data_IF_751104882957
#
_entry.id   IF_751104882957
#
_cell.length_a   1.000
_cell.length_b   1.000
_cell.length_c   1.000
_cell.angle_alpha   90.00
_cell.angle_beta   90.00
_cell.angle_gamma   90.00
#
_symmetry.space_group_name_H-M   'P 1'
#
loop_
_entity.id
_entity.type
_entity.pdbx_description
1 polymer ?
#
# COMPACT_ATOMS: atom_id res chain seq x y z
N UNK A 1 -59.48 -2.98 -35.48
CA UNK A 1 -58.25 -1.98 -35.57
C UNK A 1 -58.04 -2.30 -34.05
N UNK A 2 -57.21 -3.45 -34.25
CA UNK A 2 -56.56 -3.66 -32.68
C UNK A 2 -55.15 -3.02 -32.29
N UNK A 3 -55.14 -2.14 -31.15
CA UNK A 3 -53.86 -2.01 -31.00
C UNK A 3 -53.03 -3.02 -30.19
N UNK A 4 -51.81 -3.20 -30.57
CA UNK A 4 -50.71 -4.63 -29.90
C UNK A 4 -50.34 -3.55 -28.99
N UNK A 5 -50.06 -3.59 -27.38
CA UNK A 5 -49.29 -3.52 -26.95
C UNK A 5 -47.83 -4.01 -26.53
N UNK A 6 -46.88 -3.94 -27.05
CA UNK A 6 -45.58 -4.10 -26.94
C UNK A 6 -45.75 -4.33 -25.06
N UNK A 7 -45.94 -5.24 -24.73
CA UNK A 7 -45.23 -5.58 -23.30
C UNK A 7 -43.92 -5.58 -22.90
N UNK A 8 -43.27 -4.22 -22.67
CA UNK A 8 -41.77 -4.19 -22.42
C UNK A 8 -41.41 -5.57 -21.91
N UNK A 9 -39.88 -5.97 -22.67
CA UNK A 9 -39.29 -6.80 -21.96
C UNK A 9 -39.41 -6.84 -20.48
N UNK A 10 -39.09 -7.43 -19.28
CA UNK A 10 -38.65 -7.42 -18.20
C UNK A 10 -37.06 -6.95 -17.88
N UNK A 11 -36.53 -6.48 -17.66
CA UNK A 11 -35.33 -5.81 -17.11
C UNK A 11 -34.57 -7.03 -16.57
N UNK A 12 -34.07 -8.04 -16.69
CA UNK A 12 -33.27 -9.25 -16.09
C UNK A 12 -32.67 -8.73 -15.09
N UNK A 13 -33.03 -9.29 -13.52
CA UNK A 13 -32.85 -8.75 -12.66
C UNK A 13 -31.17 -8.73 -12.40
N UNK A 14 -30.50 -7.65 -12.85
CA UNK A 14 -29.40 -7.54 -12.67
C UNK A 14 -28.54 -7.81 -11.16
N UNK A 15 -28.18 -9.29 -11.14
CA UNK A 15 -27.55 -8.99 -9.04
C UNK A 15 -27.12 -7.73 -8.88
N UNK A 16 -27.05 -6.99 -8.03
CA UNK A 16 -26.72 -6.21 -6.95
C UNK A 16 -25.41 -6.91 -6.26
N UNK A 17 -24.31 -6.17 -6.59
CA UNK A 17 -23.29 -6.73 -5.65
C UNK A 17 -23.45 -5.55 -4.00
N UNK A 18 -23.62 -6.55 -3.05
CA UNK A 18 -23.20 -6.00 -1.73
C UNK A 18 -22.16 -5.87 -0.78
N UNK A 19 -22.04 -4.35 -0.64
CA UNK A 19 -20.50 -4.20 -0.33
C UNK A 19 -20.68 -3.75 1.12
N UNK A 20 -20.08 -4.06 2.45
CA UNK A 20 -20.15 -3.89 3.41
C UNK A 20 -18.91 -3.06 3.98
N UNK A 21 -19.30 -1.57 4.24
CA UNK A 21 -18.04 -0.76 4.70
C UNK A 21 -17.82 -0.93 6.17
N UNK A 22 -16.43 -0.97 6.43
CA UNK A 22 -15.69 -1.09 7.67
C UNK A 22 -15.49 -0.18 8.34
N UNK A 23 -15.91 0.61 9.33
CA UNK A 23 -15.54 1.87 9.29
C UNK A 23 -15.79 3.65 8.43
N UNK A 24 -15.71 4.26 8.76
CA UNK A 24 -15.93 5.40 8.03
C UNK A 24 -14.84 5.41 6.32
N UNK A 25 -15.57 5.26 5.05
CA UNK A 25 -14.38 5.06 4.36
C UNK A 25 -15.50 6.79 3.66
N UNK A 26 -14.30 7.41 2.94
CA UNK A 26 -14.61 8.97 2.46
C UNK A 26 -15.63 8.43 1.09
N UNK A 27 -16.34 9.65 1.11
CA UNK A 27 -17.25 9.40 -0.17
C UNK A 27 -16.57 9.39 -1.53
N UNK A 28 -15.76 10.03 -1.59
CA UNK A 28 -15.16 10.17 -2.87
C UNK A 28 -14.79 8.97 -3.25
N UNK A 29 -14.53 8.01 -2.51
CA UNK A 29 -14.21 6.45 -3.31
C UNK A 29 -15.89 5.61 -3.64
N UNK A 30 -17.04 6.29 -2.34
CA UNK A 30 -17.99 5.49 -2.19
C UNK A 30 -19.20 5.49 -3.07
N UNK A 31 -18.85 7.28 -3.63
CA UNK A 31 -19.92 7.89 -4.99
C UNK A 31 -19.13 6.87 -6.34
N UNK A 32 -18.31 5.92 -6.28
CA UNK A 32 -17.59 5.58 -7.80
C UNK A 32 -18.67 4.23 -7.32
N UNK A 33 -19.32 3.72 -6.93
CA UNK A 33 -20.02 2.69 -7.07
C UNK A 33 -21.39 2.73 -7.81
N UNK A 34 -21.60 2.38 -9.28
CA UNK A 34 -22.68 3.00 -9.61
C UNK A 34 -24.09 2.27 -8.60
N UNK A 35 -24.86 2.86 -8.35
CA UNK A 35 -25.94 2.41 -7.19
C UNK A 35 -27.05 1.59 -8.09
N UNK A 36 -26.70 1.18 -9.35
CA UNK A 36 -27.96 0.24 -10.50
C UNK A 36 -27.06 -0.87 -9.72
N UNK A 37 -25.74 -1.09 -10.05
CA UNK A 37 -25.16 -2.16 -10.14
C UNK A 37 -24.62 -2.52 -8.22
N UNK A 38 -24.92 -1.44 -7.29
CA UNK A 38 -24.15 -1.65 -5.65
C UNK A 38 -24.93 -1.46 -5.04
N UNK A 39 -25.20 -2.15 -3.74
CA UNK A 39 -25.63 -1.62 -2.75
C UNK A 39 -24.23 -1.53 -1.61
N UNK A 40 -24.36 -0.34 -1.20
CA UNK A 40 -23.16 -0.09 -0.40
C UNK A 40 -23.55 0.57 1.11
N UNK A 41 -23.10 -0.25 2.16
CA UNK A 41 -23.45 0.24 3.60
C UNK A 41 -22.79 -0.29 4.74
N UNK A 42 -22.86 0.13 6.16
CA UNK A 42 -22.18 -0.61 6.96
C UNK A 42 -23.05 -1.53 7.64
N UNK A 43 -24.09 -1.45 7.51
CA UNK A 43 -24.93 -2.49 7.45
C UNK A 43 -25.66 -3.83 6.60
N UNK A 44 -24.92 -3.90 5.91
CA UNK A 44 -25.33 -4.40 4.35
C UNK A 44 -24.87 -5.89 4.84
N UNK A 45 -26.23 -6.97 5.12
CA UNK A 45 -25.62 -8.37 5.44
C UNK A 45 -25.33 -9.16 4.50
N UNK A 46 -24.51 -10.26 4.46
CA UNK A 46 -23.88 -11.43 3.71
C UNK A 46 -22.97 -10.93 2.20
N UNK A 47 -22.11 -9.54 2.72
CA UNK A 47 -21.35 -8.65 1.56
C UNK A 47 -20.50 -9.73 0.63
N UNK A 48 -20.85 -9.63 -0.47
CA UNK A 48 -19.54 -10.10 -1.65
C UNK A 48 -18.65 -9.54 -1.79
N UNK A 49 -18.29 -8.25 -1.24
CA UNK A 49 -16.95 -7.53 -0.85
C UNK A 49 -17.05 -6.52 0.44
N UNK A 50 -15.74 -6.45 1.05
CA UNK A 50 -15.70 -5.66 2.07
C UNK A 50 -14.75 -4.71 2.06
N UNK A 51 -14.93 -2.80 2.55
CA UNK A 51 -14.11 -1.65 2.45
C UNK A 51 -13.82 -1.67 4.03
N UNK A 52 -12.73 -1.78 4.13
CA UNK A 52 -11.94 -1.91 5.29
C UNK A 52 -11.16 -0.42 5.54
N UNK A 53 -10.73 0.15 6.38
CA UNK A 53 -9.97 1.14 6.57
C UNK A 53 -8.79 0.56 7.93
N UNK A 54 -9.22 0.48 9.30
CA UNK A 54 -8.60 0.54 10.44
C UNK A 54 -9.55 -0.50 11.13
N UNK A 55 -10.74 -0.83 10.78
CA UNK A 55 -11.36 -2.20 12.02
C UNK A 55 -10.56 -3.10 11.98
N UNK A 56 -10.19 -4.13 12.85
CA UNK A 56 -9.79 -5.36 12.69
C UNK A 56 -10.68 -6.15 12.37
N UNK A 57 -9.95 -7.04 11.25
CA UNK A 57 -10.84 -8.06 10.48
C UNK A 57 -10.31 -9.71 11.26
N UNK A 58 -9.15 -9.26 11.90
CA UNK A 58 -8.80 -10.77 12.38
C UNK A 58 -9.35 -11.91 12.84
N UNK A 59 -10.30 -11.21 13.58
CA UNK A 59 -11.66 -12.68 14.24
C UNK A 59 -12.75 -12.52 13.32
N UNK A 60 -12.95 -11.68 12.44
CA UNK A 60 -14.20 -12.48 11.60
C UNK A 60 -14.62 -13.50 10.48
N UNK A 61 -16.01 -13.91 11.07
CA UNK A 61 -16.22 -14.79 10.02
C UNK A 61 -16.76 -14.64 9.00
N UNK A 62 -16.00 -15.47 7.79
CA UNK A 62 -16.61 -14.76 6.72
C UNK A 62 -17.34 -15.49 5.82
N UNK A 63 -18.63 -15.16 5.44
CA UNK A 63 -19.87 -15.59 5.00
C UNK A 63 -19.15 -16.19 3.61
N UNK A 64 -20.50 -16.98 2.71
CA UNK A 64 -20.22 -17.92 2.21
C UNK A 64 -19.86 -17.89 0.90
N UNK A 65 -20.79 -16.17 0.91
CA UNK A 65 -20.76 -15.29 -0.40
C UNK A 65 -19.69 -14.33 -0.62
N UNK A 66 -18.42 -14.22 0.43
CA UNK A 66 -17.55 -13.11 0.55
C UNK A 66 -16.73 -13.33 -0.74
N UNK A 67 -16.12 -12.65 -1.55
CA UNK A 67 -15.61 -12.77 -2.84
C UNK A 67 -14.24 -12.48 -2.41
N UNK A 68 -14.06 -11.06 -1.91
CA UNK A 68 -12.86 -10.11 -1.83
C UNK A 68 -12.78 -9.03 -0.54
N UNK A 69 -12.16 -8.76 0.19
CA UNK A 69 -11.36 -7.09 0.69
C UNK A 69 -10.69 -6.30 0.10
N UNK A 70 -11.03 -5.68 0.29
CA UNK A 70 -10.31 -4.15 -0.65
C UNK A 70 -10.01 -3.24 0.77
N UNK A 71 -8.82 -2.82 1.50
CA UNK A 71 -8.29 -2.04 2.39
C UNK A 71 -7.92 -0.38 1.82
N UNK A 72 -8.38 0.54 2.13
CA UNK A 72 -8.66 1.87 2.02
C UNK A 72 -7.02 2.51 2.75
N UNK A 73 -6.26 1.87 2.44
CA UNK A 73 -4.49 1.89 2.51
C UNK A 73 -3.59 0.80 2.37
N UNK A 74 -2.62 1.08 2.80
CA UNK A 74 -1.66 0.57 2.61
C UNK A 74 -1.05 -0.65 3.18
N UNK A 75 -1.01 -1.19 4.52
CA UNK A 75 -0.32 -1.64 5.43
C UNK A 75 -1.96 -2.58 5.82
N UNK A 76 -1.85 -3.52 5.72
CA UNK A 76 -2.87 -4.97 6.05
C UNK A 76 -2.87 -5.58 7.27
N UNK A 77 -1.85 -5.31 8.49
CA UNK A 77 -2.01 -6.11 9.60
C UNK A 77 -3.06 -6.00 10.40
N UNK A 78 -4.55 -5.98 10.11
CA UNK A 78 -5.47 -5.94 10.55
C UNK A 78 -6.24 -6.66 9.93
N UNK A 79 -5.95 -7.40 8.42
CA UNK A 79 -6.68 -8.40 8.09
C UNK A 79 -6.23 -9.80 8.10
N UNK A 80 -6.82 -11.04 8.23
CA UNK A 80 -6.07 -12.15 8.27
C UNK A 80 -5.63 -12.50 7.47
N UNK A 81 -4.44 -12.91 6.71
CA UNK A 81 -4.27 -12.69 4.82
C UNK A 81 -3.75 -14.38 4.72
N UNK A 82 -4.12 -14.99 5.45
CA UNK A 82 -3.32 -16.45 5.41
C UNK A 82 -4.57 -17.37 5.51
N UNK A 83 -5.91 -16.60 6.05
CA UNK A 83 -7.40 -16.95 6.07
C UNK A 83 -8.12 -16.56 5.08
N UNK A 84 -7.67 -15.74 5.10
CA UNK A 84 -8.23 -15.18 3.07
C UNK A 84 -7.66 -16.12 2.00
N UNK A 85 -6.54 -16.04 2.13
CA UNK A 85 -5.54 -17.20 0.97
C UNK A 85 -6.62 -18.63 1.07
N UNK A 86 -6.75 -19.33 2.25
CA UNK A 86 -7.24 -20.41 2.15
C UNK A 86 -8.80 -20.54 1.77
N UNK A 87 -9.56 -19.22 2.16
CA UNK A 87 -10.60 -19.51 1.73
C UNK A 87 -11.10 -18.83 0.25
N UNK A 88 -9.82 -18.36 -0.65
CA UNK A 88 -9.68 -18.25 -2.04
C UNK A 88 -10.29 -16.05 -2.07
N UNK A 89 -10.49 -15.51 -0.97
CA UNK A 89 -10.54 -14.27 -0.42
C UNK A 89 -9.39 -13.44 -0.85
N UNK A 90 -9.11 -12.65 -1.94
CA UNK A 90 -8.22 -11.69 -2.63
C UNK A 90 -8.51 -10.75 -1.45
N UNK A 91 -7.24 -10.30 -0.83
CA UNK A 91 -6.69 -8.96 -0.08
C UNK A 91 -6.21 -8.24 -0.77
N UNK A 92 -7.22 -7.02 -1.30
CA UNK A 92 -5.97 -5.74 -2.16
C UNK A 92 -6.05 -4.37 -0.80
N UNK A 93 -4.80 -4.10 -0.62
CA UNK A 93 -4.31 -2.45 -0.54
C UNK A 93 -4.45 -1.47 -1.81
N UNK A 94 -3.81 -0.34 -1.22
CA UNK A 94 -3.98 0.88 -2.25
C UNK A 94 -2.03 1.41 -2.18
N UNK A 95 -1.78 0.70 -3.05
CA UNK A 95 -0.39 1.15 -2.73
C UNK A 95 -0.01 2.49 -3.73
N UNK A 96 0.73 3.67 -3.09
CA UNK A 96 0.66 4.73 -3.76
C UNK A 96 -0.04 5.31 -3.93
N UNK A 97 -1.56 5.74 -3.56
CA UNK A 97 -2.26 6.54 -3.47
C UNK A 97 -2.22 7.44 -1.92
N UNK A 98 -1.00 6.90 -1.00
CA UNK A 98 -1.00 8.05 -0.06
C UNK A 98 0.21 8.49 -0.05
N UNK A 99 1.55 8.46 -1.68
CA UNK A 99 2.76 8.65 -1.75
C UNK A 99 2.90 9.98 -1.28
N UNK A 100 2.27 10.88 -1.65
CA UNK A 100 2.16 12.38 -2.13
C UNK A 100 2.15 12.87 -0.40
N UNK A 101 1.57 12.70 0.27
CA UNK A 101 1.38 12.74 1.62
C UNK A 101 2.17 12.09 2.67
N UNK A 102 2.82 11.44 2.57
CA UNK A 102 4.09 10.60 2.64
C UNK A 102 5.82 11.64 2.63
N UNK A 103 5.51 11.59 1.09
CA UNK A 103 6.07 12.95 0.49
C UNK A 103 6.74 14.12 0.66
N UNK A 104 5.37 14.81 1.12
CA UNK A 104 5.75 16.08 2.09
C UNK A 104 5.82 15.86 3.58
N UNK A 105 5.61 14.85 4.11
CA UNK A 105 6.27 14.75 5.50
C UNK A 105 7.55 14.51 5.73
N UNK A 106 8.39 14.14 4.56
CA UNK A 106 9.40 13.22 4.66
C UNK A 106 10.51 14.82 4.27
N UNK A 107 9.97 15.34 3.13
CA UNK A 107 10.46 17.15 3.28
C UNK A 107 10.63 17.95 4.27
N UNK A 108 9.62 17.93 5.06
CA UNK A 108 8.72 18.47 6.05
C UNK A 108 10.22 18.00 7.51
N UNK A 109 10.09 16.30 7.83
CA UNK A 109 10.59 16.06 8.74
C UNK A 109 12.58 16.47 8.18
N UNK A 110 13.01 16.64 6.98
CA UNK A 110 14.46 16.75 6.39
C UNK A 110 14.29 18.59 7.03
N UNK A 111 13.51 19.38 6.82
CA UNK A 111 13.52 20.67 7.30
C UNK A 111 14.23 21.03 8.94
N UNK A 112 12.76 19.99 8.93
CA UNK A 112 12.82 20.14 11.07
C UNK A 112 14.05 19.64 11.50
N UNK A 113 14.37 18.02 10.90
CA UNK A 113 15.85 17.58 11.33
C UNK A 113 17.46 18.94 10.77
N UNK A 114 16.94 19.90 10.00
CA UNK A 114 17.72 20.16 9.80
C UNK A 114 18.22 21.43 10.53
N UNK A 115 17.54 22.05 11.04
CA UNK A 115 17.52 22.96 12.23
C UNK A 115 17.05 23.08 13.72
N UNK A 116 16.41 21.79 13.93
CA UNK A 116 15.78 21.28 14.95
C UNK A 116 14.77 22.67 15.24
N UNK A 117 13.96 22.95 13.97
CA UNK A 117 12.74 23.84 14.20
C UNK A 117 11.52 23.25 15.64
N UNK A 118 11.32 22.09 15.75
CA UNK A 118 10.02 21.85 16.55
C UNK A 118 10.83 22.57 18.48
N UNK A 119 12.23 22.13 18.32
CA UNK A 119 13.14 22.39 19.67
C UNK A 119 13.13 24.16 19.71
N UNK A 120 13.30 24.84 18.87
CA UNK A 120 13.47 25.72 18.52
C UNK A 120 11.75 26.69 18.53
N UNK A 121 11.13 26.28 18.57
CA UNK A 121 9.64 26.85 18.84
C UNK A 121 9.22 26.20 20.43
N UNK A 122 9.58 25.42 21.01
CA UNK A 122 9.97 24.99 22.34
C UNK A 122 10.39 26.11 22.98
N UNK A 123 11.66 26.17 22.56
CA UNK A 123 12.30 26.85 23.52
C UNK A 123 11.81 28.38 23.65
N UNK A 124 11.34 29.03 22.66
CA UNK A 124 10.60 30.44 22.21
C UNK A 124 9.84 30.42 23.42
N UNK A 125 8.93 29.42 23.22
CA UNK A 125 7.70 29.14 24.15
C UNK A 125 7.76 29.03 25.78
N UNK A 126 9.19 28.50 26.09
CA UNK A 126 9.59 28.30 27.63
C UNK A 126 10.10 30.18 27.63
N UNK A 127 10.91 30.69 26.86
CA UNK A 127 11.25 32.05 27.56
C UNK A 127 10.15 32.97 27.82
N UNK A 128 9.34 33.06 26.97
CA UNK A 128 8.18 33.61 26.95
C UNK A 128 7.16 33.06 28.59
N UNK A 129 7.22 32.00 28.58
CA UNK A 129 6.69 31.44 30.15
C UNK A 129 7.62 32.03 31.12
N UNK A 130 8.71 32.21 30.98
CA UNK A 130 9.34 32.55 32.13
C UNK A 130 9.53 34.30 32.53
N UNK A 131 8.89 34.31 31.81
CA UNK A 131 8.86 35.78 32.02
C UNK A 131 9.81 37.34 31.44
N UNK A 132 10.56 36.13 30.47
CA UNK A 132 11.34 36.89 29.10
C UNK A 132 10.85 38.02 28.29
N UNK A 133 11.96 38.82 28.34
CA UNK A 133 11.64 40.04 26.73
C UNK A 133 11.42 39.13 25.41
N UNK A 134 10.77 38.25 24.81
CA UNK A 134 11.19 37.27 24.18
C UNK A 134 12.00 38.05 22.71
N UNK A 135 11.14 39.43 22.70
CA UNK A 135 12.62 40.46 21.19
C UNK A 135 13.74 40.41 21.72
N UNK A 136 14.03 40.64 22.82
CA UNK A 136 15.28 40.74 23.08
C UNK A 136 16.36 39.35 22.95
N UNK A 137 15.37 38.16 23.74
CA UNK A 137 16.36 37.06 24.13
C UNK A 137 16.53 35.86 22.59
N UNK A 138 15.52 36.38 21.65
CA UNK A 138 15.60 35.65 20.21
C UNK A 138 17.33 35.62 19.62
N UNK A 139 17.57 36.90 19.76
CA UNK A 139 19.23 37.24 18.75
C UNK A 139 20.00 36.33 19.32
N UNK A 140 19.95 36.00 20.90
CA UNK A 140 21.10 36.00 21.27
C UNK A 140 20.62 34.21 21.41
N UNK A 141 20.27 33.68 21.62
CA UNK A 141 19.43 32.36 21.69
C UNK A 141 19.53 31.31 19.98
N UNK A 142 19.08 32.28 18.94
CA UNK A 142 19.09 31.81 17.99
C UNK A 142 20.39 30.82 17.05
N UNK A 143 21.49 30.81 17.87
CA UNK A 143 22.89 30.53 17.04
C UNK A 143 22.97 28.77 17.88
N UNK A 144 21.74 28.76 18.60
CA UNK A 144 21.55 27.26 18.92
C UNK A 144 20.94 26.08 17.99
N UNK A 145 20.16 26.75 17.21
CA UNK A 145 19.52 26.50 16.38
C UNK A 145 19.96 26.79 14.85
N UNK A 146 21.47 26.84 14.73
CA UNK A 146 21.97 26.66 13.39
C UNK A 146 22.13 25.25 12.54
N UNK A 147 21.94 25.19 11.72
CA UNK A 147 22.01 24.00 10.78
C UNK A 147 22.18 23.95 9.51
N UNK A 148 22.25 22.85 8.66
CA UNK A 148 22.22 23.22 7.21
C UNK A 148 21.64 23.49 6.84
N UNK A 149 21.11 23.95 4.78
CA UNK A 149 20.67 24.00 4.10
C UNK A 149 20.40 22.79 3.58
N UNK A 150 19.26 22.14 2.66
CA UNK A 150 19.56 20.79 1.66
C UNK A 150 19.90 21.10 0.90
N UNK A 151 20.17 22.02 0.40
CA UNK A 151 20.73 22.33 -1.33
C UNK A 151 22.31 21.84 -1.37
N UNK A 152 22.32 21.53 -2.28
CA UNK A 152 23.81 20.69 -2.44
C UNK A 152 24.02 19.75 -1.49
N UNK A 153 23.18 19.06 -0.52
CA UNK A 153 23.45 18.01 0.77
C UNK A 153 23.47 16.62 -0.44
N UNK A 154 23.61 15.46 0.11
CA UNK A 154 23.30 14.60 -0.96
C UNK A 154 22.16 13.59 0.37
N UNK A 155 20.95 13.35 -0.30
CA UNK A 155 20.07 12.27 -0.29
C UNK A 155 19.75 11.00 0.00
N UNK A 156 19.88 10.11 0.43
CA UNK A 156 20.25 8.29 0.56
C UNK A 156 18.79 8.12 0.72
N UNK A 157 18.07 7.21 -0.51
CA UNK A 157 16.85 6.69 -0.63
C UNK A 157 16.89 5.06 -0.57
N UNK A 158 16.58 4.64 0.60
CA UNK A 158 16.18 3.39 0.08
C UNK A 158 14.89 2.74 0.44
N UNK A 159 14.73 2.18 -0.63
CA UNK A 159 13.13 1.83 -1.26
C UNK A 159 13.03 2.73 -2.78
N UNK A 160 12.41 2.62 -3.95
CA UNK A 160 12.67 3.59 -4.80
C UNK A 160 11.32 3.26 -5.27
N UNK A 161 10.17 2.40 -4.42
CA UNK A 161 8.92 2.29 -5.11
C UNK A 161 8.02 3.72 -4.90
N UNK A 162 6.55 3.48 -4.71
CA UNK A 162 5.82 4.70 -5.66
C UNK A 162 6.23 5.95 -4.52
N UNK A 163 6.44 5.74 -3.37
CA UNK A 163 6.82 6.80 -2.54
C UNK A 163 8.17 7.33 -2.37
N UNK A 164 9.44 6.48 -3.00
CA UNK A 164 10.81 6.73 -2.64
C UNK A 164 10.66 7.72 -4.21
N UNK A 165 10.24 7.12 -5.03
CA UNK A 165 10.81 7.66 -6.57
C UNK A 165 10.05 9.39 -6.49
N UNK A 166 9.10 9.17 -5.97
CA UNK A 166 8.07 11.14 -6.33
C UNK A 166 9.14 11.97 -5.14
N UNK A 167 9.83 11.38 -3.92
CA UNK A 167 10.74 11.49 -3.01
C UNK A 167 12.34 12.38 -3.56
N UNK A 168 12.45 11.11 -4.03
CA UNK A 168 14.06 11.49 -5.37
C UNK A 168 13.76 12.91 -6.04
N UNK A 169 12.94 12.86 -7.18
CA UNK A 169 12.18 13.80 -8.01
C UNK A 169 12.37 14.97 -7.34
N UNK A 170 11.66 14.95 -6.24
CA UNK A 170 11.52 16.13 -5.40
C UNK A 170 12.74 16.74 -4.88
N UNK A 171 13.50 15.66 -4.15
CA UNK A 171 14.61 16.29 -3.26
C UNK A 171 15.92 16.87 -4.79
N UNK A 172 15.66 16.15 -5.63
CA UNK A 172 16.61 16.89 -7.32
C UNK A 172 15.98 18.30 -7.35
N UNK A 173 14.22 18.84 -7.27
CA UNK A 173 13.70 19.88 -7.53
C UNK A 173 14.38 20.93 -6.31
N UNK A 174 14.73 20.30 -5.00
CA UNK A 174 15.15 21.08 -4.02
C UNK A 174 16.92 21.68 -4.13
N UNK A 175 17.98 20.81 -5.80
CA UNK A 175 19.07 21.01 -5.58
C UNK A 175 20.03 20.14 -4.90
N UNK A 176 19.34 18.90 -4.22
CA UNK A 176 19.97 17.97 -3.73
C UNK A 176 20.67 17.02 -4.92
N UNK A 177 22.07 16.47 -4.32
CA UNK A 177 22.01 15.20 -4.92
C UNK A 177 21.78 13.71 -4.39
N UNK A 178 20.83 12.98 -5.25
CA UNK A 178 20.43 11.87 -4.54
C UNK A 178 20.29 10.76 -5.52
N UNK A 179 20.78 9.37 -3.76
CA UNK A 179 21.11 8.31 -4.15
C UNK A 179 20.31 7.48 -3.70
N UNK A 180 19.49 6.73 -4.78
CA UNK A 180 18.49 5.50 -4.53
C UNK A 180 19.10 4.08 -4.29
N UNK A 181 18.67 3.13 -3.48
CA UNK A 181 18.65 1.84 -3.38
C UNK A 181 17.75 0.96 -3.61
N UNK A 182 17.60 0.47 -4.19
CA UNK A 182 15.99 -0.74 -4.72
C UNK A 182 16.84 -2.05 -5.32
N UNK A 183 16.45 -3.26 -4.66
CA UNK A 183 17.05 -4.27 -5.29
C UNK A 183 15.87 -5.20 -6.35
N UNK A 184 14.47 -4.32 -6.06
CA UNK A 184 13.44 -5.01 -6.77
C UNK A 184 13.06 -3.72 -7.83
N UNK A 185 14.38 -2.70 -8.15
CA UNK A 185 13.52 -1.60 -9.05
C UNK A 185 13.04 -1.95 -10.19
N UNK A 186 11.65 -1.46 -10.42
CA UNK A 186 10.50 -2.25 -11.82
C UNK A 186 10.68 -1.33 -12.98
N UNK A 187 10.94 -1.52 -14.51
CA UNK A 187 11.18 -0.92 -15.18
C UNK A 187 10.12 0.35 -15.17
N UNK A 188 9.28 0.52 -15.03
CA UNK A 188 8.13 1.35 -14.85
C UNK A 188 8.36 2.41 -14.10
N UNK A 189 9.22 2.01 -13.12
CA UNK A 189 9.26 3.30 -11.93
C UNK A 189 11.02 3.68 -12.08
N UNK A 190 11.41 3.32 -12.84
CA UNK A 190 13.01 3.69 -13.55
C UNK A 190 12.48 4.55 -14.25
N UNK A 191 11.45 4.54 -15.45
CA UNK A 191 11.31 5.60 -16.28
C UNK A 191 10.38 6.46 -15.74
N UNK A 192 10.08 6.85 -14.56
CA UNK A 192 9.37 7.86 -13.84
C UNK A 192 10.45 8.54 -12.83
N UNK A 193 11.29 8.07 -12.46
CA UNK A 193 12.89 8.65 -11.48
C UNK A 193 13.21 9.92 -12.79
N UNK A 194 13.70 11.01 -12.52
CA UNK A 194 14.37 11.97 -13.13
C UNK A 194 16.08 11.41 -13.03
N UNK A 195 16.35 11.69 -14.58
CA UNK A 195 17.76 11.43 -14.88
C UNK A 195 19.10 11.84 -13.91
N UNK A 196 19.21 12.89 -13.19
CA UNK A 196 20.08 13.00 -11.65
C UNK A 196 20.16 12.50 -10.90
N UNK A 197 19.08 11.09 -10.58
CA UNK A 197 18.98 10.14 -9.86
C UNK A 197 19.87 9.31 -9.87
N UNK A 198 21.07 9.02 -8.74
CA UNK A 198 22.15 7.86 -8.94
C UNK A 198 21.21 6.75 -8.22
N UNK A 199 20.82 5.70 -9.29
CA UNK A 199 20.82 4.24 -8.56
C UNK A 199 22.37 3.49 -8.41
N UNK A 200 22.16 2.97 -7.34
CA UNK A 200 23.41 1.79 -6.67
C UNK A 200 22.75 1.00 -6.85
N UNK A 201 24.07 -0.37 -6.25
CA UNK A 201 24.04 -1.58 -6.30
C UNK A 201 24.50 -1.96 -5.10
N UNK A 202 25.11 -1.11 -4.55
CA UNK A 202 25.71 -1.54 -3.10
C UNK A 202 24.97 -0.29 -2.15
N UNK A 203 24.10 -1.00 -0.97
CA UNK A 203 23.96 0.03 -0.04
C UNK A 203 24.85 0.79 0.84
N UNK A 204 25.77 0.30 0.83
CA UNK A 204 27.11 0.79 1.47
C UNK A 204 27.68 2.21 0.61
N UNK A 205 27.73 1.68 -0.84
CA UNK A 205 27.69 3.49 -1.35
C UNK A 205 26.71 4.53 -1.33
N UNK A 206 25.54 3.95 -0.65
CA UNK A 206 24.56 5.17 -0.42
C UNK A 206 24.99 5.90 1.40
N UNK A 207 25.16 4.68 1.58
CA UNK A 207 25.36 5.11 3.55
C UNK A 207 26.61 5.84 3.05
N UNK A 208 28.03 5.76 2.55
CA UNK A 208 28.48 6.66 2.67
C UNK A 208 28.81 7.96 1.67
N UNK A 209 27.57 8.36 1.02
CA UNK A 209 27.67 9.56 0.35
C UNK A 209 26.89 10.35 1.03
N UNK A 210 25.32 9.94 1.94
CA UNK A 210 24.64 10.47 2.16
C UNK A 210 24.63 11.75 3.48
N UNK A 211 24.19 12.85 3.37
CA UNK A 211 24.01 13.61 4.50
C UNK A 211 22.64 13.78 4.93
N UNK A 212 21.38 13.07 4.34
CA UNK A 212 20.17 12.08 4.86
C UNK A 212 19.94 11.24 4.56
N UNK A 213 19.63 10.30 5.32
CA UNK A 213 19.16 9.06 4.59
C UNK A 213 17.74 8.99 5.21
N UNK A 214 16.67 8.38 3.88
CA UNK A 214 14.91 8.01 4.14
C UNK A 214 14.71 6.52 3.68
N UNK A 215 14.00 6.06 4.21
CA UNK A 215 13.58 4.91 3.84
C UNK A 215 12.12 4.70 3.70
N UNK A 216 11.83 3.93 2.81
CA UNK A 216 10.57 3.51 2.16
C UNK A 216 10.40 2.56 1.22
N UNK A 217 10.59 0.95 2.39
CA UNK A 217 10.62 -0.09 2.60
C UNK A 217 9.29 -0.35 3.60
N UNK A 218 9.05 -2.12 2.74
CA UNK A 218 8.13 -2.72 4.16
C UNK A 218 9.22 -3.07 5.01
N UNK A 219 8.20 -3.35 6.15
CA UNK A 219 9.03 -4.46 7.23
C UNK A 219 8.91 -5.83 6.65
N UNK A 220 10.15 -6.77 6.78
CA UNK A 220 10.04 -8.28 6.67
C UNK A 220 10.95 -8.42 7.28
N UNK A 221 11.13 -9.74 7.86
CA UNK A 221 12.49 -10.55 8.88
C UNK A 221 13.79 -9.89 7.76
N UNK A 222 13.81 -9.55 6.87
CA UNK A 222 14.60 -9.02 5.90
C UNK A 222 15.36 -7.89 6.06
N UNK A 223 14.39 -7.03 6.71
CA UNK A 223 14.65 -5.77 6.77
C UNK A 223 14.42 -5.34 7.87
N UNK A 224 14.14 -6.03 9.03
CA UNK A 224 14.19 -6.04 10.50
C UNK A 224 15.68 -5.14 10.55
N UNK A 225 15.55 -4.19 11.09
CA UNK A 225 17.15 -3.10 11.93
C UNK A 225 17.85 -3.84 10.73
N UNK A 226 17.44 -3.12 9.37
CA UNK A 226 18.26 -3.10 8.31
C UNK A 226 19.54 -1.74 8.86
N UNK A 227 18.65 -0.30 9.61
CA UNK A 227 19.24 0.51 10.21
C UNK A 227 19.74 -0.32 11.59
N UNK A 228 20.96 -0.51 12.04
CA UNK A 228 22.12 -1.27 12.73
C UNK A 228 22.83 -0.59 13.07
N UNK A 229 23.81 -1.19 14.14
CA UNK A 229 25.22 -0.40 14.49
C UNK A 229 26.30 -0.43 13.40
N UNK A 230 26.18 -1.65 12.35
CA UNK A 230 27.09 -1.87 11.10
C UNK A 230 26.86 -0.68 10.44
N UNK A 231 25.47 -0.79 9.71
CA UNK A 231 25.31 0.17 8.97
C UNK A 231 25.44 1.29 9.43
N UNK A 232 25.03 2.06 10.49
CA UNK A 232 25.36 3.38 10.96
C UNK A 232 26.73 3.71 10.83
N UNK A 233 27.92 2.69 11.04
CA UNK A 233 28.76 2.75 11.33
C UNK A 233 29.73 3.41 9.20
N UNK A 234 28.47 2.87 8.65
CA UNK A 234 29.04 3.23 7.74
C UNK A 234 28.83 4.47 7.11
N UNK A 235 28.12 5.00 7.50
CA UNK A 235 27.34 6.35 6.96
C UNK A 235 28.28 7.90 7.39
N UNK A 236 28.12 8.83 7.04
CA UNK A 236 28.80 9.89 7.32
C UNK A 236 28.25 10.46 8.89
N UNK A 237 29.40 11.14 9.27
CA UNK A 237 29.19 11.70 10.47
C UNK A 237 28.51 12.55 10.77
N UNK A 238 27.60 13.02 11.71
CA UNK A 238 26.38 13.68 11.32
C UNK A 238 25.38 14.02 10.05
N UNK A 239 25.34 12.31 9.95
CA UNK A 239 24.23 12.50 9.01
C UNK A 239 22.71 12.08 9.73
N UNK A 240 21.65 12.59 8.84
CA UNK A 240 20.30 12.61 9.73
C UNK A 240 19.59 11.64 8.72
N UNK A 241 18.76 10.74 9.86
CA UNK A 241 17.77 9.34 9.28
C UNK A 241 16.51 10.12 9.78
N UNK A 242 15.74 9.33 8.47
CA UNK A 242 14.07 10.11 8.44
C UNK A 242 13.06 8.58 8.58
N UNK A 243 12.77 8.20 9.33
CA UNK A 243 12.25 6.85 9.13
C UNK A 243 10.99 6.91 9.20
N UNK A 244 9.87 7.07 8.32
CA UNK A 244 8.29 7.28 7.92
C UNK A 244 7.90 6.12 7.27
N UNK A 245 8.68 4.65 7.61
CA UNK A 245 8.06 3.42 6.72
C UNK A 245 7.67 2.62 7.85
N UNK A 246 8.54 1.74 8.52
CA UNK A 246 7.91 1.21 10.03
C UNK A 246 8.85 0.89 10.83
N UNK A 247 9.06 1.56 12.48
CA UNK A 247 9.79 1.53 13.56
C UNK A 247 10.62 0.49 13.90
N UNK A 248 10.18 -0.85 13.27
CA UNK A 248 11.28 -2.28 13.38
C UNK A 248 12.36 -2.47 12.56
N UNK A 249 12.37 -1.42 11.36
CA UNK A 249 13.56 -1.22 10.18
C UNK A 249 15.02 -0.77 11.07
N UNK A 250 14.82 0.30 11.89
CA UNK A 250 15.75 0.60 12.77
C UNK A 250 15.63 -0.01 13.88
N UNK A 251 17.13 -0.27 14.14
CA UNK A 251 17.51 -0.89 15.75
C UNK A 251 17.95 0.83 16.57
N UNK A 252 17.05 0.80 17.32
CA UNK A 252 17.05 1.65 18.76
C UNK A 252 17.95 1.62 19.63
N UNK A 253 18.58 0.74 20.28
CA UNK A 253 19.77 1.22 20.84
C UNK A 253 21.28 1.28 19.75
N UNK A 254 21.49 0.71 19.12
CA UNK A 254 22.27 1.26 17.89
C UNK A 254 21.73 3.14 17.28
N UNK A 255 20.94 3.59 17.29
CA UNK A 255 20.58 4.68 17.01
C UNK A 255 20.84 5.64 18.33
N UNK A 256 20.19 5.40 19.60
CA UNK A 256 20.12 6.20 20.33
C UNK A 256 22.01 6.65 21.03
N UNK A 257 22.60 5.47 20.43
CA UNK A 257 24.31 4.90 20.88
C UNK A 257 24.82 6.13 19.76
N UNK A 258 23.90 6.27 18.59
CA UNK A 258 24.46 6.94 17.61
C UNK A 258 24.33 8.43 17.53
N UNK A 259 23.46 8.90 17.92
CA UNK A 259 22.94 10.19 18.66
C UNK A 259 23.80 10.84 19.61
N UNK A 260 24.24 9.75 20.78
CA UNK A 260 24.69 10.33 21.87
C UNK A 260 26.35 10.87 21.22
N UNK A 261 26.72 10.24 20.25
CA UNK A 261 28.07 10.23 19.91
C UNK A 261 28.59 10.89 18.68
N UNK A 262 27.22 11.93 18.69
CA UNK A 262 27.05 12.49 17.36
C UNK A 262 27.82 11.79 16.17
N UNK A 263 27.58 10.58 15.67
CA UNK A 263 27.27 9.84 14.43
C UNK A 263 26.00 10.05 13.97
N UNK A 264 24.97 10.28 14.35
CA UNK A 264 23.80 10.68 13.59
C UNK A 264 23.39 12.01 14.02
N UNK A 265 23.24 12.95 13.53
CA UNK A 265 22.79 14.30 14.18
C UNK A 265 21.54 14.93 14.40
N UNK A 266 20.53 13.88 13.73
CA UNK A 266 18.87 13.80 13.99
C UNK A 266 18.53 12.61 13.75
N UNK A 267 17.15 11.80 14.71
CA UNK A 267 16.13 11.01 14.34
C UNK A 267 15.32 11.21 14.10
N UNK A 268 14.45 11.35 13.20
CA UNK A 268 13.17 11.77 12.90
C UNK A 268 12.05 10.78 12.32
N UNK A 269 11.18 10.54 13.02
CA UNK A 269 10.16 9.16 12.94
C UNK A 269 8.71 9.53 13.28
N UNK A 270 7.86 8.75 12.42
CA UNK A 270 6.21 9.12 12.98
C UNK A 270 6.29 7.43 13.77
N UNK A 271 7.09 6.45 14.41
CA UNK A 271 6.94 5.43 14.89
C UNK A 271 7.67 5.55 16.23
N UNK A 272 6.98 6.43 17.39
CA UNK A 272 7.61 6.28 18.93
C UNK A 272 7.54 5.67 19.64
N UNK A 273 8.86 5.60 20.67
CA UNK A 273 8.26 4.59 22.01
C UNK A 273 8.54 4.97 22.57
N UNK A 274 8.85 4.89 24.07
CA UNK A 274 9.03 5.38 25.36
C UNK A 274 10.92 6.06 25.55
N UNK A 275 11.87 4.85 24.65
CA UNK A 275 13.00 4.74 24.74
C UNK A 275 13.17 6.18 23.70
N UNK A 276 12.57 6.25 22.86
CA UNK A 276 13.28 7.02 21.60
C UNK A 276 12.70 8.77 21.74
N UNK A 277 11.91 8.86 22.92
CA UNK A 277 11.23 10.35 23.27
C UNK A 277 12.09 10.36 24.75
N UNK A 278 13.13 9.81 25.04
CA UNK A 278 14.18 10.24 26.22
C UNK A 278 15.47 11.11 25.64
N UNK A 279 15.46 10.86 24.12
CA UNK A 279 16.69 10.72 23.79
C UNK A 279 17.27 12.14 23.01
N UNK A 280 17.84 13.10 23.59
CA UNK A 280 18.26 14.50 22.22
C UNK A 280 18.53 14.06 21.00
N UNK A 281 17.95 15.36 20.09
CA UNK A 281 17.56 15.10 18.86
C UNK A 281 16.96 14.33 18.11
N UNK A 282 16.02 13.22 18.96
CA UNK A 282 15.17 12.84 17.99
C UNK A 282 13.79 13.96 18.08
N UNK A 283 13.07 13.76 16.76
CA UNK A 283 12.07 14.35 16.30
C UNK A 283 10.98 13.34 16.12
N UNK A 284 10.05 12.63 16.94
CA UNK A 284 8.82 12.07 16.96
C UNK A 284 7.93 12.53 16.81
N UNK A 285 7.06 12.10 15.98
CA UNK A 285 5.74 12.48 16.04
C UNK A 285 4.55 11.38 15.40
N UNK A 286 3.46 11.71 16.26
CA UNK A 286 2.07 10.12 15.55
C UNK A 286 2.83 9.75 14.41
N UNK A 287 2.26 8.43 14.02
CA UNK A 287 1.86 8.06 12.68
C UNK A 287 1.17 9.36 11.57
N UNK A 288 1.96 10.33 11.08
CA UNK A 288 1.00 10.73 9.98
C UNK A 288 1.48 10.93 8.72
N UNK A 289 1.91 10.39 8.27
CA UNK A 289 2.65 10.26 6.52
C UNK A 289 1.42 9.65 5.82
N UNK A 290 0.49 9.01 6.21
CA UNK A 290 -0.63 9.26 4.96
C UNK A 290 -2.21 9.69 5.64
N UNK A 291 -1.67 10.65 6.71
CA UNK A 291 -3.24 11.57 7.40
C UNK A 291 -3.35 12.61 7.10
N UNK A 292 -3.72 12.27 5.79
CA UNK A 292 -4.14 14.29 5.05
C UNK A 292 -5.84 13.55 4.45
N UNK A 293 -7.05 14.58 4.31
CA UNK A 293 -7.94 14.38 3.60
C UNK A 293 -7.46 13.73 2.10
N UNK A 294 -6.84 14.10 1.10
CA UNK A 294 -6.38 13.53 -0.22
C UNK A 294 -5.95 12.66 -0.14
N UNK A 295 -5.06 11.98 0.77
CA UNK A 295 -4.20 10.48 0.83
C UNK A 295 -5.72 9.63 1.85
N UNK A 296 -6.58 10.23 2.19
CA UNK A 296 -7.68 9.58 2.52
C UNK A 296 -8.68 8.98 1.44
N UNK A 297 -9.16 9.85 0.84
CA UNK A 297 -9.83 10.30 -1.01
C UNK A 297 -8.82 9.63 -2.00
N UNK A 298 -7.93 9.66 -1.62
CA UNK A 298 -7.08 8.91 -3.08
C UNK A 298 -7.11 7.09 -2.35
N UNK A 299 -7.04 7.07 -1.53
CA UNK A 299 -6.96 5.70 -1.19
C UNK A 299 -8.56 4.76 -1.26
N UNK A 300 -9.28 5.62 -0.59
CA UNK A 300 -10.82 5.13 -1.14
C UNK A 300 -11.45 4.85 -2.54
N UNK A 301 -10.98 5.97 -3.05
CA UNK A 301 -11.24 5.41 -4.18
C UNK A 301 -10.40 4.57 -5.07
N UNK A 302 -9.08 4.11 -5.08
CA UNK A 302 -8.84 3.10 -5.55
C UNK A 302 -9.05 1.92 -5.43
N UNK A 303 -8.97 1.74 -3.89
CA UNK A 303 -9.95 0.61 -3.10
C UNK A 303 -11.34 0.02 -3.74
N UNK A 304 -12.14 1.12 -4.32
CA UNK A 304 -13.30 0.93 -4.52
C UNK A 304 -13.23 0.25 -6.17
N UNK A 305 -12.18 1.66 -6.79
CA UNK A 305 -12.38 0.58 -8.53
C UNK A 305 -11.64 -0.56 -8.39
N UNK A 306 -10.20 -1.09 -7.62
CA UNK A 306 -9.48 -2.27 -7.57
C UNK A 306 -10.82 -3.64 -7.24
N UNK A 307 -11.75 -2.86 -6.32
CA UNK A 307 -12.72 -3.89 -5.40
C UNK A 307 -14.03 -4.28 -6.97
N UNK A 308 -14.08 -2.98 -7.78
CA UNK A 308 -14.94 -3.10 -8.72
C UNK A 308 -14.21 -4.28 -9.79
N UNK A 309 -13.37 -3.38 -10.10
CA UNK A 309 -12.68 -4.74 -11.16
C UNK A 309 -12.39 -5.91 -10.97
N UNK A 310 -11.95 -6.18 -9.79
CA UNK A 310 -12.32 -7.48 -9.15
C UNK A 310 -13.34 -8.20 -9.68
N UNK A 311 -14.81 -7.62 -9.20
CA UNK A 311 -15.97 -8.11 -8.98
C UNK A 311 -16.67 -8.14 -10.49
N UNK A 312 -16.54 -7.23 -11.01
CA UNK A 312 -16.95 -7.14 -12.36
C UNK A 312 -16.13 -7.85 -13.46
N UNK A 313 -14.83 -7.86 -13.35
CA UNK A 313 -14.22 -8.78 -14.10
C UNK A 313 -12.93 -9.44 -14.29
N UNK A 314 -13.00 -9.94 -13.19
CA UNK A 314 -12.30 -10.82 -11.81
C UNK A 314 -10.67 -10.74 -12.03
N UNK A 315 -10.48 -9.25 -12.83
CA UNK A 315 -8.93 -8.81 -12.58
C UNK A 315 -8.23 -9.06 -11.22
N UNK A 316 -7.50 -9.26 -10.63
CA UNK A 316 -6.67 -9.10 -9.50
C UNK A 316 -5.30 -7.93 -9.47
N UNK A 317 -5.44 -7.08 -9.72
CA UNK A 317 -4.62 -5.54 -9.04
C UNK A 317 -4.48 -5.47 -7.54
N UNK A 318 -2.78 -5.16 -7.19
CA UNK A 318 -2.90 -4.44 -6.00
C UNK A 318 -3.34 -5.68 -4.73
N UNK A 319 -2.92 -6.94 -4.83
CA UNK A 319 -3.07 -7.89 -3.53
C UNK A 319 -2.41 -8.18 -3.33
N UNK A 320 -2.40 -8.28 -1.87
CA UNK A 320 -1.42 -8.72 -0.80
C UNK A 320 -0.86 -10.42 -1.13
N UNK A 321 -2.08 -10.89 -0.92
CA UNK A 321 -2.28 -12.63 -0.71
C UNK A 321 -1.85 -13.80 -1.63
N UNK A 322 -2.78 -13.14 -2.84
CA UNK A 322 -2.84 -13.77 -3.96
C UNK A 322 -2.30 -13.50 -5.21
N UNK A 323 -1.81 -14.00 -6.50
CA UNK A 323 -0.90 -13.56 -7.37
C UNK A 323 -1.89 -12.48 -8.39
N UNK A 324 -1.08 -11.19 -8.87
CA UNK A 324 -1.43 -10.60 -9.70
C UNK A 324 -2.11 -11.19 -11.06
N UNK A 325 -3.10 -10.55 -11.48
CA UNK A 325 -3.78 -11.26 -12.84
C UNK A 325 -4.78 -10.32 -13.44
N UNK A 326 -4.62 -10.07 -14.74
CA UNK A 326 -5.41 -9.17 -15.58
C UNK A 326 -5.60 -9.94 -17.02
N UNK A 327 -6.59 -10.28 -17.74
CA UNK A 327 -7.10 -10.56 -18.50
C UNK A 327 -8.38 -9.80 -19.39
N UNK A 328 -8.06 -9.25 -20.47
CA UNK A 328 -8.87 -8.68 -21.49
C UNK A 328 -10.16 -9.81 -21.83
N UNK A 329 -11.20 -9.28 -21.69
CA UNK A 329 -12.52 -10.05 -22.03
C UNK A 329 -12.69 -10.65 -23.28
N UNK A 330 -12.53 -11.64 -23.43
CA UNK A 330 -12.59 -12.11 -24.64
C UNK A 330 -13.70 -13.73 -25.35
N UNK A 331 -14.47 -13.72 -24.20
CA UNK A 331 -15.74 -14.94 -23.90
C UNK A 331 -16.62 -14.24 -23.87
N UNK A 332 -18.15 -14.73 -23.78
CA UNK A 332 -19.51 -14.78 -23.74
C UNK A 332 -19.51 -15.09 -21.54
N UNK A 333 -18.90 -15.97 -21.43
CA UNK A 333 -18.97 -16.24 -19.99
C UNK A 333 -17.45 -15.95 -19.66
N UNK A 334 -16.88 -15.56 -17.94
CA UNK A 334 -15.72 -15.84 -17.65
C UNK A 334 -16.17 -16.47 -16.38
N UNK A 335 -14.98 -17.45 -16.28
CA UNK A 335 -14.92 -18.35 -15.13
C UNK A 335 -13.50 -17.58 -14.00
N UNK A 336 -13.76 -17.40 -13.06
CA UNK A 336 -12.50 -16.99 -12.15
C UNK A 336 -12.43 -18.11 -11.18
N UNK A 337 -11.34 -18.86 -10.76
CA UNK A 337 -10.71 -19.79 -10.56
C UNK A 337 -9.48 -19.64 -9.27
N UNK A 338 -9.85 -19.90 -7.97
CA UNK A 338 -9.05 -19.28 -7.02
C UNK A 338 -8.88 -21.22 -6.36
N UNK A 339 -7.17 -21.42 -6.28
CA UNK A 339 -7.31 -22.88 -6.17
C UNK A 339 -5.69 -22.96 -5.31
N UNK A 340 -5.62 -24.13 -5.04
CA UNK A 340 -4.28 -24.53 -4.31
C UNK A 340 -3.48 -24.77 -5.82
N UNK A 341 -1.76 -24.48 -5.88
CA UNK A 341 -1.10 -24.70 -6.32
C UNK A 341 -0.44 -25.77 -6.92
N UNK A 342 -1.31 -26.58 -7.17
CA UNK A 342 -1.08 -28.52 -6.94
C UNK A 342 -0.82 -28.69 -8.81
N UNK A 343 -0.25 -30.09 -8.90
CA UNK A 343 -0.39 -30.60 -10.06
C UNK A 343 -1.29 -31.11 -10.47
N UNK A 344 -1.93 -31.29 -12.12
CA UNK A 344 -3.33 -31.29 -12.84
C UNK A 344 -4.15 -30.60 -12.55
N UNK A 345 -4.39 -29.56 -11.67
CA UNK A 345 -5.39 -28.67 -11.96
C UNK A 345 -5.74 -27.95 -12.86
N UNK A 346 -5.21 -27.57 -13.77
CA UNK A 346 -5.92 -26.79 -15.38
C UNK A 346 -6.18 -27.59 -15.94
N UNK A 347 -5.91 -29.39 -16.17
CA UNK A 347 -6.27 -30.49 -16.93
C UNK A 347 -7.19 -30.58 -16.17
N UNK A 348 -7.60 -30.84 -14.88
CA UNK A 348 -9.24 -30.78 -14.19
C UNK A 348 -10.31 -29.93 -14.74
N UNK A 349 -9.58 -28.86 -14.29
CA UNK A 349 -10.51 -28.05 -14.59
C UNK A 349 -10.94 -27.83 -16.18
N UNK A 350 -10.18 -27.50 -17.12
CA UNK A 350 -10.54 -27.50 -18.52
C UNK A 350 -11.20 -28.55 -19.50
N UNK A 351 -10.61 -29.80 -18.50
CA UNK A 351 -11.70 -31.03 -18.68
C UNK A 351 -12.93 -31.21 -19.04
N UNK A 352 -13.71 -30.65 -17.84
CA UNK A 352 -15.24 -30.06 -17.43
C UNK A 352 -15.81 -29.49 -18.73
N UNK A 353 -14.95 -28.21 -19.30
CA UNK A 353 -15.47 -27.67 -20.48
C UNK A 353 -15.82 -28.13 -21.70
N UNK A 354 -14.45 -29.49 -22.00
CA UNK A 354 -14.14 -30.10 -23.08
C UNK A 354 -15.43 -31.21 -23.16
N UNK A 355 -15.75 -31.55 -21.68
CA UNK A 355 -17.08 -32.82 -21.69
C UNK A 355 -18.15 -32.32 -22.10
N UNK A 356 -18.65 -31.44 -22.19
CA UNK A 356 -19.51 -30.19 -22.22
C UNK A 356 -19.50 -29.39 -23.69
N UNK A 357 -18.65 -29.58 -24.08
CA UNK A 357 -18.31 -29.04 -25.46
C UNK A 357 -17.97 -27.85 -25.57
N UNK A 358 -18.14 -26.66 -24.90
CA UNK A 358 -17.71 -25.60 -24.56
C UNK A 358 -16.41 -25.56 -24.77
N UNK A 359 -15.53 -24.38 -25.62
CA UNK A 359 -14.58 -23.89 -26.11
C UNK A 359 -14.09 -22.71 -25.29
N UNK A 360 -13.13 -23.30 -24.78
CA UNK A 360 -11.64 -21.78 -24.25
C UNK A 360 -11.51 -21.15 -25.10
N UNK A 361 -12.06 -20.05 -25.20
CA UNK A 361 -11.14 -18.70 -25.81
C UNK A 361 -10.35 -18.16 -25.46
N UNK A 362 -10.21 -18.18 -24.06
CA UNK A 362 -8.45 -17.15 -23.18
C UNK A 362 -8.47 -18.26 -21.84
N UNK A 363 -7.24 -18.15 -21.77
CA UNK A 363 -6.99 -18.92 -20.48
C UNK A 363 -6.16 -18.11 -19.67
N UNK A 364 -5.99 -17.93 -18.59
CA UNK A 364 -4.57 -17.11 -17.80
C UNK A 364 -4.60 -18.15 -16.55
N UNK A 365 -3.48 -18.28 -16.01
CA UNK A 365 -3.21 -18.53 -14.72
C UNK A 365 -1.66 -18.61 -14.45
N UNK A 366 -1.74 -17.78 -12.42
CA UNK A 366 -0.75 -17.53 -12.02
C UNK A 366 -0.99 -18.02 -10.81
N UNK A 367 0.34 -17.92 -10.20
CA UNK A 367 0.35 -18.83 -8.60
C UNK A 367 1.86 -17.63 -8.24
N UNK A 368 0.99 -17.89 -6.67
CA UNK A 368 1.80 -16.89 -5.66
C UNK A 368 2.41 -18.35 -4.57
N UNK A 369 2.96 -18.88 -4.36
CA UNK A 369 3.26 -19.59 -3.17
C UNK A 369 2.62 -20.46 -3.26
N UNK A 370 1.44 -20.97 -2.38
CA UNK A 370 0.38 -22.56 -2.38
C UNK A 370 -0.59 -22.15 -3.00
N UNK A 371 -1.07 -20.98 -3.53
CA UNK A 371 -2.32 -20.75 -4.57
C UNK A 371 -1.95 -20.52 -5.64
N UNK A 372 -3.27 -20.26 -6.28
CA UNK A 372 -2.98 -20.05 -8.23
C UNK A 372 -4.33 -19.03 -8.20
N UNK A 373 -4.58 -18.58 -8.75
CA UNK A 373 -5.68 -18.15 -9.93
C UNK A 373 -5.89 -18.58 -11.12
N UNK A 374 -6.75 -18.75 -11.64
CA UNK A 374 -7.46 -19.32 -13.28
C UNK A 374 -8.01 -18.66 -13.20
N UNK A 375 -7.86 -17.58 -14.58
CA UNK A 375 -8.82 -17.09 -15.27
C UNK A 375 -9.31 -17.72 -16.43
N UNK A 376 -10.60 -18.20 -16.69
CA UNK A 376 -10.69 -18.94 -18.11
C UNK A 376 -11.88 -18.26 -19.06
N UNK A 377 -11.83 -17.70 -20.23
CA UNK A 377 -12.97 -17.34 -20.92
C UNK A 377 -13.67 -18.30 -22.05
N UNK A 378 -14.95 -18.30 -22.05
CA UNK A 378 -15.90 -19.24 -22.60
C UNK A 378 -16.75 -19.04 -24.07
N UNK A 379 -16.11 -19.68 -25.21
CA UNK A 379 -17.25 -19.25 -25.92
C UNK A 379 -18.50 -19.52 -26.25
N UNK A 380 -19.59 -20.15 -25.49
CA UNK A 380 -20.65 -19.99 -25.27
C UNK A 380 -20.97 -20.06 -23.22
N UNK A 381 -22.01 -19.85 -22.78
CA UNK A 381 -22.32 -20.26 -21.63
C UNK A 381 -22.33 -21.74 -21.41
N UNK A 382 -21.81 -22.38 -19.60
CA UNK A 382 -21.91 -23.49 -19.38
C UNK A 382 -23.21 -23.45 -18.19
N UNK A 383 -23.37 -25.02 -18.22
CA UNK A 383 -24.94 -24.92 -17.22
C UNK A 383 -24.12 -24.84 -15.78
N UNK A 384 -25.22 -24.69 -14.93
CA UNK A 384 -24.91 -24.99 -13.59
C UNK A 384 -24.20 -25.90 -12.98
N UNK A 385 -24.40 -27.19 -13.49
CA UNK A 385 -23.72 -28.82 -13.57
C UNK A 385 -22.41 -28.15 -13.65
N UNK A 386 -21.86 -27.88 -14.59
CA UNK A 386 -20.56 -27.59 -14.65
C UNK A 386 -20.03 -26.99 -14.47
N UNK A 387 -20.59 -25.43 -13.68
CA UNK A 387 -20.13 -24.52 -12.40
C UNK A 387 -19.79 -25.40 -11.03
N UNK A 388 -21.08 -26.16 -10.98
CA UNK A 388 -20.70 -26.71 -9.27
C UNK A 388 -19.77 -28.00 -9.88
N UNK A 389 -19.40 -29.03 -10.52
CA UNK A 389 -18.46 -29.55 -10.99
C UNK A 389 -16.73 -29.07 -11.01
N UNK A 390 -16.95 -27.45 -11.70
CA UNK A 390 -15.84 -27.22 -11.25
C UNK A 390 -15.59 -26.88 -9.07
N UNK A 391 -16.76 -26.32 -9.13
CA UNK A 391 -16.52 -25.59 -7.31
C UNK A 391 -16.54 -26.86 -6.58
N UNK A 392 -16.77 -28.51 -7.24
CA UNK A 392 -16.31 -29.50 -6.28
C UNK A 392 -14.74 -30.00 -6.39
N UNK A 393 -14.23 -29.67 -7.75
CA UNK A 393 -13.08 -30.29 -8.39
C UNK A 393 -12.13 -29.81 -6.79
N UNK A 394 -11.41 -30.85 -6.13
CA UNK A 394 -10.72 -30.81 -4.72
C UNK A 394 -9.44 -29.71 -5.35
N UNK A 395 -8.90 -29.00 -4.12
CA UNK A 395 -8.04 -27.99 -3.96
C UNK A 395 -8.90 -26.29 -4.70
N UNK A 396 -10.00 -26.48 -5.41
CA UNK A 396 -10.40 -25.34 -5.72
C UNK A 396 -11.59 -24.68 -4.55
N UNK A 397 -10.83 -23.21 -3.99
CA UNK A 397 -10.74 -22.68 -2.88
C UNK A 397 -12.31 -21.56 -3.35
N UNK A 398 -12.04 -21.04 -4.18
CA UNK A 398 -13.38 -19.84 -4.81
C UNK A 398 -13.49 -20.03 -6.28
N UNK A 399 -15.31 -19.77 -6.28
CA UNK A 399 -15.27 -20.15 -8.04
C UNK A 399 -16.01 -19.25 -7.95
N UNK A 400 -15.86 -17.91 -8.98
CA UNK A 400 -17.40 -16.75 -9.16
C UNK A 400 -17.16 -16.90 -10.76
N UNK A 401 -18.35 -16.52 -11.24
CA UNK A 401 -18.77 -16.33 -12.77
C UNK A 401 -18.99 -14.75 -12.82
N UNK A 402 -18.45 -14.13 -14.13
CA UNK A 402 -18.89 -13.05 -14.34
C UNK A 402 -19.62 -13.30 -16.02
N UNK A 403 -20.75 -12.85 -15.85
CA UNK A 403 -21.41 -12.89 -17.85
C UNK A 403 -20.75 -11.55 -17.95
N UNK A 404 -21.17 -11.97 -19.58
CA UNK A 404 -20.37 -10.45 -20.49
C UNK A 404 -22.19 -9.45 -20.44
#
# INVERSE_FOLDING_TARGET
PGVLRLTGAAKEDIPMYRIQTMNKISPVGLNRFPSELYEVGDAVQDPQGILVRSAKLLDLEFNPGLLAIARAGVGVNNIPLDRCAAAGIPVFSTPGANANAVKELVICAMLMGSRDIPGAIRWVREQAASGADVSTVVEKGKSAFIGPELYKKTLGIIGLGAIGSIVANTAISLGMDVYGYDPFLSVDTALRLDRHVHVVKDINDLYKRSDYITMHIHYTEKTAHMINASAIAAMKRGVRVINLARGEIVDDEAMLTALDTGMVAAYITDFPNNRLLTAPHVIAMPHLGASTPESEQNCAAMAVDTLRDYLESGNIRSSVNLPEMTMDRSGVQRLCVLHKNVPGMLANITSLFGRDGVNVENLSNKSRGDYAYTMVDLGSKVGDNVIEDVRRTANVCLLYTSDA
#
